data_IF_071964253939
#
_entry.id   IF_071964253939
#
_cell.length_a   1.000
_cell.length_b   1.000
_cell.length_c   1.000
_cell.angle_alpha   90.00
_cell.angle_beta   90.00
_cell.angle_gamma   90.00
#
_symmetry.space_group_name_H-M   'P 1'
#
loop_
_entity.id
_entity.type
_entity.pdbx_description
1 polymer ?
#
# COMPACT_ATOMS: atom_id res chain seq x y z
N UNK A 1 9.96 -8.96 -4.18
CA UNK A 1 11.26 -7.84 -4.14
C UNK A 1 11.32 -7.12 -5.38
N UNK A 2 11.39 -7.92 -7.03
CA UNK A 2 12.24 -7.32 -8.19
C UNK A 2 10.98 -6.09 -8.38
N UNK A 3 9.32 -6.10 -8.43
CA UNK A 3 8.42 -5.18 -8.72
C UNK A 3 9.09 -3.75 -8.29
N UNK A 4 9.53 -3.33 -7.16
CA UNK A 4 9.85 -2.71 -6.33
C UNK A 4 11.18 -1.91 -6.24
N UNK A 5 11.92 -2.49 -6.65
CA UNK A 5 13.37 -2.50 -6.97
C UNK A 5 13.98 -1.72 -8.41
N UNK A 6 12.57 -1.79 -9.42
CA UNK A 6 12.84 -1.58 -10.79
C UNK A 6 12.30 -0.10 -10.62
N UNK A 7 10.98 -0.09 -9.57
CA UNK A 7 10.92 1.43 -9.70
C UNK A 7 11.76 2.76 -9.09
N UNK A 8 12.19 2.38 -7.91
CA UNK A 8 12.25 3.00 -6.35
C UNK A 8 14.25 3.05 -6.38
N UNK A 9 14.72 4.13 -7.22
CA UNK A 9 16.17 3.97 -7.58
C UNK A 9 17.22 3.58 -6.03
N UNK A 10 18.17 3.24 -6.24
CA UNK A 10 18.75 2.49 -5.16
C UNK A 10 19.24 3.42 -4.04
N UNK A 11 19.88 4.75 -4.65
CA UNK A 11 20.16 5.47 -3.39
C UNK A 11 18.69 6.14 -2.47
N UNK A 12 17.62 6.17 -3.25
CA UNK A 12 16.55 6.15 -2.65
C UNK A 12 16.12 4.82 -1.22
N UNK A 13 16.58 4.24 -1.97
CA UNK A 13 15.96 2.82 -1.38
C UNK A 13 17.17 2.90 0.29
N UNK A 14 17.99 3.16 -0.02
CA UNK A 14 19.51 3.25 1.34
C UNK A 14 18.80 4.28 2.03
N UNK A 15 18.50 5.54 1.57
CA UNK A 15 17.83 6.46 2.17
C UNK A 15 16.90 6.30 3.02
N UNK A 16 15.94 5.66 2.59
CA UNK A 16 14.39 4.89 3.10
C UNK A 16 14.87 3.96 4.49
N UNK A 17 15.59 3.11 4.06
CA UNK A 17 16.53 2.33 4.82
C UNK A 17 16.86 2.84 6.24
N UNK A 18 18.05 3.93 5.91
CA UNK A 18 18.24 4.80 7.03
C UNK A 18 17.28 5.29 8.00
N UNK A 19 16.14 6.00 7.53
CA UNK A 19 14.91 6.12 7.86
C UNK A 19 13.95 5.38 8.83
N UNK A 20 14.06 3.78 8.59
CA UNK A 20 13.27 2.96 8.83
C UNK A 20 13.96 2.74 10.50
N UNK A 21 15.33 2.96 10.71
CA UNK A 21 16.22 2.66 11.96
C UNK A 21 15.46 3.66 12.87
N UNK A 22 14.97 2.81 14.29
CA UNK A 22 13.86 3.42 15.48
C UNK A 22 15.20 3.59 16.23
N UNK A 23 16.06 3.47 16.18
CA UNK A 23 17.22 3.79 17.37
C UNK A 23 17.57 5.05 17.05
N UNK A 24 17.66 5.94 16.55
CA UNK A 24 18.20 7.68 16.57
C UNK A 24 17.09 8.15 17.55
N UNK A 25 17.63 8.44 18.50
CA UNK A 25 17.12 9.30 19.46
C UNK A 25 16.90 10.53 19.53
N UNK A 26 16.93 11.91 18.14
CA UNK A 26 15.69 12.68 17.97
C UNK A 26 15.16 12.41 16.71
N UNK A 27 15.61 11.40 16.31
CA UNK A 27 14.23 11.35 15.43
C UNK A 27 12.59 11.01 15.54
N UNK A 28 11.75 11.70 14.66
CA UNK A 28 10.27 11.98 14.54
C UNK A 28 9.78 11.87 13.63
N UNK A 29 10.16 10.99 12.66
CA UNK A 29 9.54 10.20 11.44
C UNK A 29 10.82 9.39 11.14
N UNK A 30 9.69 8.09 10.51
CA UNK A 30 10.57 6.98 10.29
C UNK A 30 9.37 6.35 9.53
N UNK A 31 10.34 5.84 8.29
CA UNK A 31 9.72 5.35 7.02
C UNK A 31 9.17 3.89 6.98
N UNK A 32 8.27 3.03 6.95
CA UNK A 32 7.39 1.96 7.44
C UNK A 32 7.42 0.97 6.29
N UNK A 33 7.44 1.51 4.74
CA UNK A 33 7.28 0.61 3.85
C UNK A 33 7.02 1.64 2.21
N UNK A 34 6.45 0.34 1.45
CA UNK A 34 6.22 0.90 0.06
C UNK A 34 5.21 0.25 0.32
N UNK A 35 4.24 0.77 -1.00
CA UNK A 35 3.50 -0.37 -2.21
C UNK A 35 3.87 -0.81 -3.20
N UNK A 36 3.03 -1.34 -4.03
CA UNK A 36 3.64 -1.93 -5.13
C UNK A 36 3.66 -1.42 -6.54
N UNK A 37 2.77 0.05 -5.99
CA UNK A 37 3.23 1.23 -7.03
C UNK A 37 4.88 2.32 -6.93
N UNK A 38 5.42 2.06 -5.41
CA UNK A 38 6.83 2.56 -5.27
C UNK A 38 6.53 3.72 -4.60
N UNK A 39 5.09 4.18 -3.96
CA UNK A 39 4.74 5.26 -3.24
C UNK A 39 5.58 4.75 -1.66
N UNK A 40 6.08 5.66 -0.65
CA UNK A 40 6.46 5.64 0.53
C UNK A 40 5.64 6.03 1.54
N UNK A 41 5.28 5.15 2.46
CA UNK A 41 4.86 5.24 3.54
C UNK A 41 5.73 5.64 5.00
N UNK A 42 5.20 6.86 5.73
CA UNK A 42 5.91 7.64 6.61
C UNK A 42 4.82 7.30 7.94
N UNK A 43 5.76 6.95 9.11
CA UNK A 43 4.74 7.45 10.48
C UNK A 43 5.98 9.08 10.86
N UNK A 44 5.29 9.99 11.35
CA UNK A 44 5.79 11.15 12.54
C UNK A 44 5.40 11.20 13.62
N UNK A 45 5.63 12.20 14.25
CA UNK A 45 5.23 12.66 15.75
C UNK A 45 5.75 13.89 15.67
N UNK A 46 4.83 14.99 15.91
CA UNK A 46 5.55 16.55 16.07
C UNK A 46 5.92 16.06 17.55
N UNK A 47 5.08 16.24 18.46
CA UNK A 47 5.39 15.99 19.82
C UNK A 47 5.21 15.06 20.25
N UNK A 48 5.75 14.27 22.21
CA UNK A 48 5.76 13.18 22.79
C UNK A 48 4.30 13.25 22.85
N UNK A 49 3.90 14.30 23.70
CA UNK A 49 1.99 14.55 23.64
C UNK A 49 1.50 14.11 22.39
N UNK A 50 1.45 14.54 21.05
CA UNK A 50 0.46 14.39 20.34
C UNK A 50 0.48 13.20 19.80
N UNK A 51 -0.74 12.73 18.71
CA UNK A 51 -0.73 11.23 18.50
C UNK A 51 0.23 11.08 17.11
N UNK A 52 0.48 9.91 16.91
CA UNK A 52 1.29 9.60 15.83
C UNK A 52 0.26 9.85 14.83
N UNK A 53 1.38 10.54 13.73
CA UNK A 53 0.86 10.71 12.00
C UNK A 53 1.10 9.98 11.33
N UNK A 54 0.06 9.64 10.59
CA UNK A 54 0.48 8.51 8.84
C UNK A 54 0.73 9.56 7.90
N UNK A 55 1.54 9.02 6.81
CA UNK A 55 1.37 9.62 5.56
C UNK A 55 2.38 9.43 4.59
N UNK A 56 1.46 9.29 3.60
CA UNK A 56 2.14 8.67 1.73
C UNK A 56 2.93 10.06 0.98
N UNK A 57 3.76 9.67 0.78
CA UNK A 57 4.75 10.05 0.03
C UNK A 57 4.88 9.46 -1.57
N UNK A 58 3.92 10.01 -2.67
CA UNK A 58 4.05 9.90 -4.19
C UNK A 58 5.17 9.55 -5.00
N UNK A 59 6.01 8.44 -5.50
CA UNK A 59 7.14 8.42 -6.26
C UNK A 59 6.79 9.17 -7.28
N UNK A 60 5.51 9.19 -8.09
CA UNK A 60 5.54 9.98 -9.10
C UNK A 60 4.10 11.11 -8.66
N UNK A 61 4.57 12.28 -9.20
CA UNK A 61 3.54 13.42 -8.80
C UNK A 61 2.36 13.06 -9.32
N UNK A 62 1.48 12.67 -9.62
CA UNK A 62 0.19 12.62 -10.09
C UNK A 62 -0.79 13.33 -9.26
N UNK A 63 -1.77 13.66 -10.46
CA UNK A 63 -2.36 14.67 -9.87
C UNK A 63 -3.58 14.81 -8.81
N UNK A 64 -4.26 15.13 -8.41
CA UNK A 64 -5.28 15.49 -7.06
C UNK A 64 -5.55 13.81 -6.90
N UNK A 65 -6.03 13.15 -7.95
CA UNK A 65 -6.94 12.10 -7.74
C UNK A 65 -5.62 10.43 -8.05
N UNK A 66 -5.12 10.33 -6.74
CA UNK A 66 -4.38 9.54 -6.76
C UNK A 66 -5.10 7.68 -5.74
N UNK A 67 -5.03 7.03 -6.93
CA UNK A 67 -5.44 5.57 -6.35
C UNK A 67 -4.76 5.24 -5.30
N UNK A 68 -4.75 5.04 -3.84
CA UNK A 68 -4.07 4.29 -3.09
C UNK A 68 -4.24 2.78 -2.87
N UNK A 69 -3.76 1.91 -2.37
CA UNK A 69 -4.02 0.82 -2.19
C UNK A 69 -4.88 0.69 -0.93
N UNK A 70 -6.12 0.23 -1.11
CA UNK A 70 -7.01 0.12 0.44
C UNK A 70 -6.33 -0.65 1.55
N UNK A 71 -5.61 -1.67 1.55
CA UNK A 71 -4.57 -1.94 2.73
C UNK A 71 -4.11 -0.94 3.01
N UNK A 72 -2.94 0.21 2.22
CA UNK A 72 -2.51 0.97 2.71
C UNK A 72 -3.20 2.28 3.13
N UNK A 73 -4.65 2.44 2.74
CA UNK A 73 -5.84 3.36 3.25
C UNK A 73 -5.91 2.68 4.68
N UNK A 74 -6.40 1.76 4.79
CA UNK A 74 -6.79 1.33 6.45
C UNK A 74 -5.84 1.62 7.52
N UNK A 75 -4.58 1.42 7.13
CA UNK A 75 -3.27 1.49 7.91
C UNK A 75 -3.57 3.33 7.96
N UNK A 76 -3.44 4.15 6.92
CA UNK A 76 -3.87 5.57 6.86
C UNK A 76 -4.20 6.24 7.82
N UNK A 77 -5.76 5.31 7.89
CA UNK A 77 -7.05 5.32 8.87
C UNK A 77 -6.69 5.69 10.32
N UNK A 78 -6.08 4.55 10.45
CA UNK A 78 -5.37 3.98 11.41
C UNK A 78 -6.50 2.89 11.81
N UNK A 79 -7.52 2.23 11.00
CA UNK A 79 -8.05 1.30 11.37
C UNK A 79 -7.71 -0.09 11.39
N UNK A 80 -6.07 0.08 10.64
CA UNK A 80 -5.24 -1.25 11.64
C UNK A 80 -3.77 -0.52 11.65
N UNK A 81 -3.50 -1.33 13.10
CA UNK A 81 -2.21 -1.38 13.74
C UNK A 81 -1.00 -1.23 12.81
N UNK A 82 -0.51 -2.33 12.17
CA UNK A 82 0.81 -2.78 11.38
C UNK A 82 0.68 -2.11 10.09
N UNK A 83 1.67 -1.99 9.10
CA UNK A 83 1.65 -1.83 8.10
C UNK A 83 1.38 -2.95 7.24
N UNK A 84 0.47 -2.67 6.16
CA UNK A 84 0.57 -4.18 4.87
C UNK A 84 2.31 -4.56 4.74
N UNK A 85 2.21 -5.57 4.97
CA UNK A 85 3.36 -6.92 4.10
C UNK A 85 3.28 -6.45 2.83
N UNK A 86 4.55 -5.98 1.67
CA UNK A 86 4.58 -6.61 0.28
C UNK A 86 4.07 -7.58 -0.11
N UNK A 87 4.23 -8.86 0.63
CA UNK A 87 3.70 -10.23 -0.03
C UNK A 87 2.03 -10.12 0.42
N UNK A 88 1.91 -9.58 1.39
CA UNK A 88 0.43 -9.46 1.50
C UNK A 88 -0.57 -8.47 0.35
N UNK A 89 0.36 -7.75 -0.03
CA UNK A 89 -0.14 -6.97 -0.75
C UNK A 89 -0.37 -7.66 -2.72
N UNK A 90 0.73 -8.12 -2.72
CA UNK A 90 0.42 -9.21 -3.75
C UNK A 90 -0.68 -10.25 -3.65
N UNK A 91 -0.77 -11.40 -2.63
CA UNK A 91 -1.58 -12.06 -2.55
C UNK A 91 -2.86 -11.36 -2.60
N UNK A 92 -3.02 -10.12 -2.11
CA UNK A 92 -4.57 -9.23 -2.19
C UNK A 92 -4.57 -9.08 -4.16
N UNK A 93 -3.57 -8.59 -4.93
CA UNK A 93 -4.04 -8.11 -6.33
C UNK A 93 -4.15 -9.58 -6.53
N UNK A 94 -3.69 -11.17 -6.51
CA UNK A 94 -4.12 -11.90 -7.23
C UNK A 94 -5.50 -12.80 -6.84
N UNK A 95 -5.75 -12.30 -5.52
CA UNK A 95 -7.29 -12.96 -4.84
C UNK A 95 -8.33 -12.04 -5.77
N UNK A 96 -8.16 -10.78 -5.79
CA UNK A 96 -8.50 -9.88 -6.84
C UNK A 96 -9.01 -10.14 -8.06
N UNK A 97 -7.78 -10.60 -8.95
CA UNK A 97 -7.96 -11.35 -10.53
C UNK A 97 -9.01 -12.93 -10.22
N UNK A 98 -8.82 -13.62 -9.22
CA UNK A 98 -9.58 -14.99 -9.19
C UNK A 98 -10.97 -14.53 -8.66
N UNK A 99 -11.21 -13.22 -8.06
CA UNK A 99 -12.54 -12.77 -8.26
C UNK A 99 -13.20 -12.21 -8.63
N UNK A 100 -12.45 -11.82 -9.91
CA UNK A 100 -13.22 -11.17 -11.32
C UNK A 100 -13.23 -12.20 -12.47
N UNK A 101 -12.77 -13.43 -12.05
CA UNK A 101 -13.09 -14.30 -13.35
C UNK A 101 -14.20 -15.12 -12.72
N UNK A 102 -14.02 -15.35 -11.28
CA UNK A 102 -15.34 -16.21 -11.03
C UNK A 102 -16.57 -15.62 -10.92
N UNK A 103 -16.74 -14.08 -10.58
CA UNK A 103 -17.53 -13.30 -10.82
C UNK A 103 -18.08 -13.49 -12.57
N UNK A 104 -17.55 -13.42 -13.52
CA UNK A 104 -17.84 -13.24 -14.78
C UNK A 104 -18.42 -14.54 -15.10
N UNK A 105 -17.50 -15.63 -14.49
CA UNK A 105 -18.10 -17.13 -14.87
C UNK A 105 -19.67 -17.21 -14.31
N UNK A 106 -19.72 -16.73 -13.01
CA UNK A 106 -21.12 -16.70 -12.61
C UNK A 106 -22.12 -16.21 -13.32
N UNK A 107 -21.27 -14.95 -13.76
CA UNK A 107 -22.53 -13.71 -14.81
C UNK A 107 -22.96 -14.37 -15.63
N UNK A 108 -21.83 -15.22 -16.23
CA UNK A 108 -22.33 -16.13 -18.10
C UNK A 108 -23.28 -17.09 -17.68
N UNK A 109 -23.12 -17.67 -16.12
CA UNK A 109 -24.43 -18.96 -16.33
C UNK A 109 -25.76 -18.59 -15.70
N UNK A 110 -25.85 -16.79 -15.49
CA UNK A 110 -26.97 -16.45 -15.06
C UNK A 110 -27.36 -16.06 -16.24
N UNK A 111 -26.73 -15.13 -16.84
CA UNK A 111 -27.41 -15.02 -18.08
C UNK A 111 -28.22 -16.34 -18.68
N UNK A 112 -27.45 -17.54 -18.97
CA UNK A 112 -27.65 -18.61 -19.84
C UNK A 112 -29.10 -19.13 -19.48
N UNK A 113 -29.31 -18.92 -17.66
CA UNK A 113 -30.46 -19.59 -16.99
C UNK A 113 -31.78 -18.51 -17.55
N UNK A 114 -31.46 -17.07 -17.70
CA UNK A 114 -32.75 -16.24 -17.92
C UNK A 114 -32.61 -16.34 -18.95
N UNK A 115 -32.07 -16.70 -20.16
CA UNK A 115 -32.38 -16.92 -21.39
C UNK A 115 -33.20 -17.96 -21.78
N UNK A 116 -32.75 -19.08 -20.93
CA UNK A 116 -34.01 -20.33 -20.81
C UNK A 116 -35.37 -20.21 -21.15
N UNK A 117 -35.84 -20.84 -21.94
CA UNK A 117 -37.50 -20.86 -21.92
C UNK A 117 -38.35 -21.31 -21.07
#
# INVERSE_FOLDING_TARGET
MDRISRKVPLILRLYHFYFSLRSVPFRKKWFLGYDLEGNSYWEFQLSKSLPKRRMVKQLHKTGMDFQLNPRWLQWLRFTRKDPPKIEELVAEEERIKRVKYLAHEINEKHKKLESAP
#
